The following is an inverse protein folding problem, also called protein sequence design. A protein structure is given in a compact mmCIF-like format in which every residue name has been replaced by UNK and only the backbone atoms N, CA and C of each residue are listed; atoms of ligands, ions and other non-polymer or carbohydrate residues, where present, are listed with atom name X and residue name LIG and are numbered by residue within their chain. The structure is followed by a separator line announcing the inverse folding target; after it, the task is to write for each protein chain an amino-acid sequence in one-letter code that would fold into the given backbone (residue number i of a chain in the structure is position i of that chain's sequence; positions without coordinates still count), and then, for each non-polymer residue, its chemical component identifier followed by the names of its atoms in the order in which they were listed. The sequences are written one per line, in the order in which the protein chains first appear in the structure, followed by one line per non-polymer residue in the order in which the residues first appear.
data_IF_909588045639
#
_entry.id   IF_909588045639
#
_cell.length_a   1.000
_cell.length_b   1.000
_cell.length_c   1.000
_cell.angle_alpha   90.00
_cell.angle_beta   90.00
_cell.angle_gamma   90.00
#
_symmetry.space_group_name_H-M   'P 1'
#
loop_
_entity.id
_entity.type
_entity.pdbx_description
1 polymer ?
#
# COMPACT_ATOMS: atom_id res chain seq x y z
N UNK A 1 23.20 -7.29 16.00
CA UNK A 1 21.71 -6.48 17.20
C UNK A 1 20.48 -5.94 16.45
N UNK A 2 19.68 -6.18 17.38
CA UNK A 2 18.56 -6.18 17.01
C UNK A 2 18.00 -4.25 17.39
N UNK A 3 17.39 -3.89 15.96
CA UNK A 3 17.26 -2.48 16.61
C UNK A 3 16.16 -2.40 17.00
N UNK A 4 15.64 -1.84 18.34
CA UNK A 4 14.83 -1.64 19.02
C UNK A 4 13.73 -0.98 18.57
N UNK A 5 13.93 0.38 18.00
CA UNK A 5 13.39 1.67 17.38
C UNK A 5 12.82 1.08 16.26
N UNK A 6 13.07 0.19 15.53
CA UNK A 6 12.40 -0.57 14.09
C UNK A 6 11.85 -1.77 13.86
N UNK A 7 12.02 -2.35 15.32
CA UNK A 7 11.20 -3.28 15.70
C UNK A 7 9.66 -3.73 15.33
N UNK A 8 8.83 -2.75 15.78
CA UNK A 8 7.63 -2.52 15.41
C UNK A 8 7.16 -2.11 13.62
N UNK A 9 8.12 -1.15 13.23
CA UNK A 9 7.69 -1.32 11.81
C UNK A 9 7.97 -2.72 10.93
N UNK A 10 9.32 -3.54 11.71
CA UNK A 10 9.26 -4.67 11.16
C UNK A 10 8.68 -5.42 11.18
N UNK A 11 8.12 -5.83 12.14
CA UNK A 11 6.63 -6.75 12.55
C UNK A 11 5.39 -6.27 12.20
N UNK A 12 5.18 -4.60 11.37
CA UNK A 12 4.12 -4.15 11.14
C UNK A 12 4.43 -5.14 9.38
N UNK A 13 5.09 -4.69 8.77
CA UNK A 13 5.71 -4.81 7.53
C UNK A 13 5.58 -6.59 6.89
N UNK A 14 6.28 -7.24 8.46
CA UNK A 14 5.95 -8.90 7.98
C UNK A 14 4.52 -9.30 8.07
N UNK A 15 3.74 -8.68 8.97
CA UNK A 15 2.60 -9.13 8.94
C UNK A 15 1.52 -8.74 8.06
N UNK A 16 1.73 -7.30 7.48
CA UNK A 16 1.40 -7.16 6.15
C UNK A 16 1.25 -7.77 4.87
N UNK A 17 2.68 -8.49 4.70
CA UNK A 17 3.30 -9.11 3.91
C UNK A 17 2.41 -10.85 3.59
N UNK A 18 1.83 -10.97 4.91
CA UNK A 18 1.05 -12.08 5.39
C UNK A 18 -0.20 -11.96 4.84
N UNK A 19 -0.96 -10.82 5.54
CA UNK A 19 -2.28 -10.59 5.32
C UNK A 19 -2.99 -9.86 3.81
N UNK A 20 -1.98 -9.15 3.71
CA UNK A 20 -2.04 -9.00 2.46
C UNK A 20 -2.40 -9.85 1.24
N UNK A 21 -1.57 -10.65 0.67
CA UNK A 21 -2.08 -11.61 -0.07
C UNK A 21 -3.28 -12.24 0.34
N UNK A 22 -3.75 -13.15 1.22
CA UNK A 22 -4.08 -13.51 1.60
C UNK A 22 -6.10 -12.72 1.50
N UNK A 23 -6.32 -11.62 1.92
CA UNK A 23 -6.83 -10.74 1.35
C UNK A 23 -7.57 -10.37 -0.25
N UNK A 24 -6.19 -10.39 -0.92
CA UNK A 24 -6.75 -9.57 -2.06
C UNK A 24 -6.91 -11.13 -2.94
N UNK A 25 -6.13 -12.22 -2.50
CA UNK A 25 -6.52 -13.65 -2.70
C UNK A 25 -8.16 -14.23 -3.07
N UNK A 26 -8.82 -14.21 -1.66
CA UNK A 26 -9.72 -14.31 -1.84
C UNK A 26 -10.85 -13.61 -2.68
N UNK A 27 -10.44 -11.72 -2.53
CA UNK A 27 -11.52 -10.75 -3.12
C UNK A 27 -11.27 -11.47 -5.13
N UNK A 28 -10.22 -11.27 -5.41
CA UNK A 28 -10.06 -12.21 -7.15
C UNK A 28 -10.52 -13.21 -7.06
N UNK A 29 -10.41 -13.99 -5.84
CA UNK A 29 -10.96 -16.06 -6.46
C UNK A 29 -12.34 -15.96 -6.54
N UNK A 30 -13.04 -14.77 -5.83
CA UNK A 30 -14.78 -15.03 -5.62
C UNK A 30 -15.54 -14.32 -6.79
N UNK A 31 -14.38 -13.55 -7.51
CA UNK A 31 -15.31 -12.90 -9.40
C UNK A 31 -14.15 -12.96 -10.61
N UNK A 32 -14.61 -13.90 -11.33
CA UNK A 32 -14.21 -14.15 -12.41
C UNK A 32 -15.02 -13.16 -13.29
N UNK A 33 -15.73 -12.21 -12.97
CA UNK A 33 -15.92 -11.42 -14.12
C UNK A 33 -14.92 -9.46 -13.86
N UNK A 34 -14.19 -9.71 -13.52
CA UNK A 34 -13.19 -8.57 -13.51
C UNK A 34 -12.95 -7.41 -11.98
N UNK A 35 -12.12 -6.68 -11.88
CA UNK A 35 -11.84 -6.01 -10.61
C UNK A 35 -13.22 -4.79 -10.20
N UNK A 36 -13.58 -4.63 -11.30
CA UNK A 36 -14.92 -3.48 -11.02
C UNK A 36 -16.12 -4.35 -10.55
N UNK A 37 -16.35 -5.18 -11.09
CA UNK A 37 -17.73 -5.97 -10.39
C UNK A 37 -17.44 -6.60 -8.94
N UNK A 38 -15.81 -6.90 -8.82
CA UNK A 38 -15.81 -7.00 -7.22
C UNK A 38 -15.90 -5.94 -6.22
N UNK A 39 -15.16 -5.03 -6.29
CA UNK A 39 -15.21 -3.70 -6.27
C UNK A 39 -16.69 -3.43 -6.11
N UNK A 40 -17.72 -3.23 -6.89
CA UNK A 40 -19.24 -3.06 -6.64
C UNK A 40 -19.52 -4.04 -5.71
N UNK A 41 -19.75 -5.44 -5.94
CA UNK A 41 -20.33 -6.08 -4.91
C UNK A 41 -19.69 -6.08 -3.33
N UNK A 42 -18.35 -5.76 -3.41
CA UNK A 42 -18.07 -5.99 -2.13
C UNK A 42 -18.84 -4.27 -0.98
N UNK A 43 -18.70 -3.65 -2.47
CA UNK A 43 -19.30 -2.41 -1.35
C UNK A 43 -20.91 -2.08 -0.79
N UNK A 44 -21.53 -3.42 -0.84
CA UNK A 44 -23.21 -3.73 -0.38
C UNK A 44 -23.19 -4.24 0.42
N UNK A 45 -21.53 -4.95 1.26
CA UNK A 45 -22.28 -5.22 3.14
C UNK A 45 -20.93 -5.45 3.74
N UNK A 46 -21.14 -4.74 4.90
CA UNK A 46 -20.05 -4.43 5.88
C UNK A 46 -19.75 -5.72 6.69
N UNK A 47 -18.98 -6.11 6.29
CA UNK A 47 -18.05 -7.89 6.81
C UNK A 47 -16.74 -7.79 7.66
N UNK A 48 -16.16 -9.20 8.18
CA UNK A 48 -14.40 -8.87 8.73
C UNK A 48 -13.85 -8.39 7.65
N UNK A 49 -13.83 -8.73 6.40
CA UNK A 49 -13.21 -8.35 4.88
C UNK A 49 -12.94 -6.62 5.31
N UNK A 50 -14.28 -5.74 5.43
CA UNK A 50 -13.94 -4.03 5.42
C UNK A 50 -12.68 -4.27 6.64
N UNK A 51 -12.93 -4.61 7.93
CA UNK A 51 -11.94 -4.61 9.44
C UNK A 51 -10.53 -5.31 8.97
N UNK A 52 -10.81 -6.26 7.60
CA UNK A 52 -9.38 -5.94 6.64
C UNK A 52 -8.55 -5.78 6.40
N UNK A 53 -9.70 -5.13 5.61
CA UNK A 53 -8.99 -4.28 4.14
C UNK A 53 -8.84 -2.82 4.94
N UNK A 54 -9.14 -2.40 6.32
CA UNK A 54 -8.94 -0.99 6.90
C UNK A 54 -7.35 -1.44 8.01
N UNK A 55 -7.09 -2.40 8.20
CA UNK A 55 -6.25 -3.12 9.04
C UNK A 55 -4.94 -2.95 7.65
N UNK A 56 -4.64 -3.28 6.69
CA UNK A 56 -3.99 -3.29 5.67
C UNK A 56 -3.51 -1.94 5.55
N UNK A 57 -4.54 -0.92 5.11
CA UNK A 57 -4.35 0.58 5.32
C UNK A 57 -3.42 0.84 6.42
N UNK A 58 -4.14 0.88 7.26
CA UNK A 58 -3.58 0.94 8.58
C UNK A 58 -1.83 0.82 8.74
N UNK A 59 -1.62 -0.71 8.34
CA UNK A 59 -0.47 -1.33 8.25
C UNK A 59 0.66 -0.29 6.90
N UNK A 60 0.24 -0.36 6.34
CA UNK A 60 0.94 0.02 4.88
C UNK A 60 1.24 1.73 5.09
N UNK A 61 0.25 2.11 5.85
CA UNK A 61 0.47 3.73 6.72
C UNK A 61 1.79 3.59 7.52
N UNK A 62 1.44 2.94 8.04
CA UNK A 62 2.54 2.98 9.44
C UNK A 62 4.08 2.57 8.46
N UNK A 63 3.78 1.08 7.73
CA UNK A 63 5.21 1.24 7.34
C UNK A 63 5.76 2.27 6.49
N UNK A 64 4.94 3.02 5.26
CA UNK A 64 5.74 4.22 4.82
C UNK A 64 6.26 5.31 5.73
N UNK A 65 4.98 5.59 6.57
CA UNK A 65 5.67 6.66 7.64
C UNK A 65 6.92 6.52 8.54
N UNK A 66 7.25 4.95 9.25
CA UNK A 66 8.36 4.31 9.34
C UNK A 66 9.47 4.33 8.24
N UNK A 67 9.41 4.16 7.10
CA UNK A 67 10.57 4.17 6.30
C UNK A 67 11.01 5.77 6.05
N UNK A 68 10.08 6.36 5.89
CA UNK A 68 10.08 8.07 6.00
C UNK A 68 11.01 8.17 7.44
N UNK A 69 10.70 7.89 8.41
CA UNK A 69 11.61 8.11 9.64
C UNK A 69 12.89 7.04 9.65
N UNK A 70 13.23 6.53 8.98
CA UNK A 70 14.56 5.90 8.89
C UNK A 70 15.36 6.11 7.73
N UNK A 71 14.57 6.85 6.88
CA UNK A 71 15.44 7.86 5.79
C UNK A 71 15.96 9.30 6.40
N UNK A 72 15.44 9.82 7.23
CA UNK A 72 15.84 10.95 8.08
C UNK A 72 17.23 11.33 7.79
N UNK A 73 18.09 10.33 8.35
CA UNK A 73 19.97 10.97 8.79
C UNK A 73 20.41 10.57 7.57
N UNK A 74 19.73 10.28 5.89
CA UNK A 74 20.42 10.34 5.12
C UNK A 74 20.25 10.96 4.12
N UNK A 75 21.67 11.87 3.84
CA UNK A 75 21.94 12.80 2.65
C UNK A 75 20.87 12.85 1.33
N UNK A 76 20.49 14.02 0.99
CA UNK A 76 19.37 13.90 0.15
C UNK A 76 18.00 13.12 -0.69
N UNK A 77 17.65 12.98 1.13
CA UNK A 77 16.37 11.78 0.68
C UNK A 77 15.54 12.38 0.91
N UNK A 78 15.21 13.96 1.02
CA UNK A 78 14.34 14.91 1.22
C UNK A 78 12.66 14.74 0.42
N UNK A 79 12.68 14.98 -0.98
CA UNK A 79 11.83 14.35 -1.82
C UNK A 79 11.42 13.00 -1.87
N UNK A 80 12.22 11.91 -1.58
CA UNK A 80 11.62 10.96 -1.08
C UNK A 80 10.78 10.44 -0.02
N UNK A 81 11.24 11.21 1.08
CA UNK A 81 10.42 11.39 2.31
C UNK A 81 8.66 11.80 2.51
N UNK A 82 9.11 12.88 1.50
CA UNK A 82 7.37 13.85 1.02
C UNK A 82 6.78 12.80 0.31
N UNK A 83 7.65 12.05 -0.45
CA UNK A 83 6.66 11.04 -1.26
C UNK A 83 5.94 9.98 -0.84
N UNK A 84 6.96 9.39 0.33
CA UNK A 84 6.09 8.36 0.94
C UNK A 84 5.55 8.62 1.82
N UNK A 85 5.30 10.63 2.45
CA UNK A 85 3.62 10.55 3.10
C UNK A 85 2.74 10.93 1.98
N UNK A 86 2.98 11.11 0.30
CA UNK A 86 2.08 10.86 -0.31
C UNK A 86 1.41 9.87 -0.31
N UNK A 87 2.22 8.53 -0.42
CA UNK A 87 1.90 7.68 -0.86
C UNK A 87 0.92 6.73 0.48
N UNK A 88 1.11 7.00 1.43
CA UNK A 88 0.44 7.05 2.50
C UNK A 88 -0.72 7.74 3.07
N UNK A 89 -0.89 8.80 2.47
CA UNK A 89 -2.15 9.83 1.88
C UNK A 89 -3.06 9.32 1.04
N UNK A 90 -2.20 8.44 -0.15
CA UNK A 90 -3.51 7.41 -1.22
C UNK A 90 -3.70 6.06 -0.75
N UNK A 91 -2.86 6.05 0.16
CA UNK A 91 -3.49 4.80 0.48
C UNK A 91 -4.55 4.58 1.82
N UNK A 92 -4.33 5.94 2.34
CA UNK A 92 -5.58 6.57 3.34
C UNK A 92 -6.66 6.82 2.20
N UNK A 93 -6.48 7.59 1.16
CA UNK A 93 -7.78 7.62 0.11
C UNK A 93 -8.85 6.48 -0.44
N UNK A 94 -7.60 5.26 -0.37
CA UNK A 94 -8.33 4.03 -1.01
C UNK A 94 -8.67 3.67 0.31
N UNK A 95 -8.19 3.26 1.31
CA UNK A 95 -8.62 2.51 1.95
C UNK A 95 -9.99 3.16 3.01
N UNK A 96 -10.38 4.12 2.81
CA UNK A 96 -11.41 5.22 3.48
C UNK A 96 -12.36 5.05 2.42
N UNK A 97 -12.68 4.08 1.40
CA UNK A 97 -13.65 3.77 0.72
C UNK A 97 -14.37 3.05 1.59
N UNK A 98 -14.02 2.92 2.50
CA UNK A 98 -15.21 1.60 3.54
C UNK A 98 -15.84 2.24 4.15
N UNK A 99 -15.62 3.73 4.17
CA UNK A 99 -17.08 4.75 4.73
C UNK A 99 -18.11 4.85 3.60
N UNK A 100 -17.92 4.49 2.62
CA UNK A 100 -19.46 4.05 1.65
C UNK A 100 -19.81 3.12 2.12
N UNK A 101 -19.27 1.71 2.69
CA UNK A 101 -20.03 0.65 3.12
C UNK A 101 -20.30 0.58 4.36
N UNK A 102 -19.70 1.56 5.49
CA UNK A 102 -20.39 2.27 6.60
C UNK A 102 -21.43 2.43 6.38
N UNK A 103 -21.81 3.95 5.64
CA UNK A 103 -22.73 4.58 4.95
C UNK A 103 -23.93 3.68 4.97
N UNK A 104 -23.89 2.64 4.21
CA UNK A 104 -24.97 2.01 3.18
C UNK A 104 -25.69 1.24 4.16
N UNK A 105 -24.88 0.24 5.18
CA UNK A 105 -24.87 -0.54 5.95
C UNK A 105 -25.94 0.32 7.16
N UNK A 106 -25.82 1.62 7.48
CA UNK A 106 -26.12 2.59 8.65
C UNK A 106 -27.46 2.78 7.90
N UNK A 107 -27.56 3.62 6.27
CA UNK A 107 -28.87 4.09 5.84
C UNK A 107 -30.10 2.25 5.75
N UNK A 108 -29.50 1.44 5.32
CA UNK A 108 -29.75 0.30 4.81
C UNK A 108 -31.33 0.83 3.87
N UNK A 109 -32.52 0.06 4.11
CA UNK A 109 -33.98 0.22 3.11
C UNK A 109 -33.57 1.76 2.88
N UNK A 110 -33.23 2.63 3.87
CA UNK A 110 -33.71 4.31 3.42
C UNK A 110 -32.92 4.90 2.24
N UNK A 111 -31.72 4.28 2.01
CA UNK A 111 -30.99 4.59 0.61
C UNK A 111 -31.86 3.97 -0.61
N UNK A 112 -32.17 5.36 -1.27
CA UNK A 112 -32.56 5.11 -2.66
C UNK A 112 -31.76 4.27 -3.85
N UNK A 113 -31.98 3.94 -4.57
CA UNK A 113 -31.13 3.32 -5.69
C UNK A 113 -30.46 4.42 -6.17
N UNK A 114 -30.61 5.89 -6.46
CA UNK A 114 -29.97 6.57 -6.82
C UNK A 114 -28.90 6.71 -6.22
N UNK A 115 -29.05 7.10 -5.06
CA UNK A 115 -27.87 7.21 -3.79
C UNK A 115 -27.19 5.89 -3.43
N UNK A 116 -27.28 4.91 -3.96
CA UNK A 116 -26.16 3.78 -3.87
C UNK A 116 -25.15 3.61 -5.01
N UNK A 117 -26.10 3.85 -6.23
CA UNK A 117 -25.37 3.83 -7.69
C UNK A 117 -24.42 5.54 -7.21
N UNK A 118 -24.87 6.23 -7.16
CA UNK A 118 -23.66 7.38 -6.84
C UNK A 118 -22.54 6.81 -5.90
N UNK A 119 -22.79 6.53 -4.91
CA UNK A 119 -21.96 6.49 -3.68
C UNK A 119 -20.88 5.21 -4.40
N UNK A 120 -21.58 4.40 -5.11
CA UNK A 120 -20.80 3.41 -5.73
C UNK A 120 -20.14 3.96 -6.99
N UNK A 121 -20.55 4.59 -7.27
CA UNK A 121 -19.22 5.68 -8.49
C UNK A 121 -18.52 6.29 -8.05
N UNK A 122 -18.42 7.16 -7.16
CA UNK A 122 -18.13 7.42 -6.14
C UNK A 122 -16.37 6.27 -5.82
N UNK A 123 -16.83 5.67 -5.24
CA UNK A 123 -16.02 4.77 -4.38
C UNK A 123 -15.16 4.13 -5.36
N UNK A 124 -15.74 3.63 -7.06
CA UNK A 124 -14.78 3.36 -7.73
C UNK A 124 -13.68 4.31 -8.49
N UNK A 125 -14.43 5.79 -8.78
CA UNK A 125 -13.46 6.92 -9.00
C UNK A 125 -12.48 6.72 -8.40
N UNK A 126 -12.92 7.39 -6.85
CA UNK A 126 -11.62 7.40 -5.69
C UNK A 126 -10.61 6.31 -5.98
N UNK A 127 -10.98 4.54 -5.53
CA UNK A 127 -10.49 3.52 -5.73
C UNK A 127 -9.39 3.44 -7.38
N UNK A 128 -9.81 3.86 -8.01
CA UNK A 128 -8.92 4.05 -9.71
C UNK A 128 -7.94 5.29 -9.45
N UNK A 129 -8.47 6.24 -9.31
CA UNK A 129 -8.12 7.25 -9.02
C UNK A 129 -6.75 7.18 -7.79
N UNK A 130 -7.03 6.65 -6.43
CA UNK A 130 -5.58 6.78 -5.43
C UNK A 130 -5.06 5.50 -6.16
N UNK A 131 -4.90 4.24 -6.65
CA UNK A 131 -4.10 2.99 -7.38
C UNK A 131 -3.58 3.65 -8.30
N UNK A 132 -4.20 4.42 -9.00
CA UNK A 132 -3.54 5.38 -9.98
C UNK A 132 -2.47 6.14 -9.94
N UNK A 133 -2.98 6.99 -9.30
CA UNK A 133 -1.81 7.83 -8.71
C UNK A 133 -0.63 7.09 -7.72
N UNK A 134 -1.07 6.28 -6.52
CA UNK A 134 0.19 5.74 -6.29
C UNK A 134 0.89 5.29 -6.99
N UNK A 135 0.51 4.29 -8.42
CA UNK A 135 1.47 3.96 -9.49
C UNK A 135 2.43 4.75 -9.55
N UNK A 136 1.76 6.30 -10.19
CA UNK A 136 2.78 7.24 -10.63
C UNK A 136 3.76 7.85 -9.30
N UNK A 137 3.26 8.02 -8.11
CA UNK A 137 3.86 8.59 -7.48
C UNK A 137 5.38 7.62 -6.81
N UNK A 138 4.84 6.28 -6.48
CA UNK A 138 5.85 5.07 -6.33
C UNK A 138 6.78 4.67 -7.45
N UNK A 139 6.20 5.01 -8.52
CA UNK A 139 7.28 5.12 -9.92
C UNK A 139 8.28 5.67 -9.55
N UNK A 140 8.06 7.32 -9.15
CA UNK A 140 8.91 8.25 -8.95
C UNK A 140 9.64 7.91 -7.53
N UNK A 141 8.92 7.63 -6.60
CA UNK A 141 9.82 7.29 -5.15
C UNK A 141 10.85 6.10 -5.64
N UNK A 142 10.83 5.09 -6.59
CA UNK A 142 11.43 4.13 -6.55
C UNK A 142 12.67 4.63 -7.44
N UNK A 143 12.53 5.30 -8.47
CA UNK A 143 13.38 6.09 -9.59
C UNK A 143 14.11 7.08 -8.78
N UNK A 144 14.15 7.64 -7.75
CA UNK A 144 14.43 8.69 -6.68
C UNK A 144 15.47 7.83 -5.65
N UNK A 145 15.24 6.84 -5.48
CA UNK A 145 16.08 5.55 -4.27
C UNK A 145 16.98 4.83 -5.07
N UNK A 146 16.40 4.85 -6.17
CA UNK A 146 17.53 4.27 -7.19
C UNK A 146 18.98 4.92 -7.49
N UNK A 147 18.39 6.06 -7.69
CA UNK A 147 19.73 7.21 -8.23
C UNK A 147 20.31 7.67 -6.88
N UNK A 148 20.07 7.51 -5.52
CA UNK A 148 20.87 7.36 -4.56
C UNK A 148 22.08 6.28 -4.06
N UNK A 149 21.59 4.75 -4.51
CA UNK A 149 21.87 3.58 -4.41
C UNK A 149 23.87 3.48 -4.20
N UNK A 150 24.22 4.50 -4.52
CA UNK A 150 25.62 4.42 -3.48
C UNK A 150 25.88 4.75 -2.06
N UNK A 151 25.07 5.05 -1.53
CA UNK A 151 24.61 5.69 -0.47
C UNK A 151 23.99 4.74 0.62
N UNK A 152 23.25 3.74 -0.04
CA UNK A 152 21.90 2.94 0.41
C UNK A 152 22.35 1.68 0.61
N UNK A 153 21.84 0.86 1.61
CA UNK A 153 21.69 -0.42 2.23
C UNK A 153 21.52 -1.31 1.04
N UNK A 154 21.78 -2.35 0.45
CA UNK A 154 21.41 -3.30 -0.67
C UNK A 154 20.03 -3.37 -0.27
N UNK A 155 19.43 -3.95 0.56
CA UNK A 155 17.91 -4.15 1.10
C UNK A 155 16.66 -2.99 0.52
N UNK A 156 17.58 -1.79 0.40
CA UNK A 156 16.74 -0.46 0.11
C UNK A 156 16.65 -0.69 -1.24
N UNK A 157 18.00 -0.72 -1.83
CA UNK A 157 17.91 -1.01 -3.68
C UNK A 157 17.16 -1.88 -4.59
N UNK A 158 17.02 -2.64 -3.72
CA UNK A 158 16.17 -4.08 -3.86
C UNK A 158 14.69 -4.17 -3.64
N UNK A 159 14.19 -3.97 -2.56
CA UNK A 159 12.42 -2.68 -2.33
C UNK A 159 12.14 -2.11 -3.38
N UNK A 160 13.73 -0.77 -3.56
CA UNK A 160 12.91 0.01 -4.58
C UNK A 160 13.02 -0.87 -6.34
N UNK A 161 13.88 -1.74 -6.70
CA UNK A 161 13.69 -2.36 -7.70
C UNK A 161 11.93 -3.32 -7.81
N UNK A 162 11.72 -4.03 -6.66
CA UNK A 162 10.39 -4.10 -6.71
C UNK A 162 9.41 -3.31 -6.54
N UNK A 163 9.77 -2.29 -5.86
CA UNK A 163 8.84 -1.35 -6.17
C UNK A 163 8.56 -0.79 -7.46
N UNK A 164 9.60 -0.49 -7.79
CA UNK A 164 9.64 -0.19 -9.64
C UNK A 164 8.83 -1.18 -10.49
N UNK A 165 9.37 -2.39 -10.49
CA UNK A 165 8.56 -3.43 -11.01
C UNK A 165 6.77 -3.62 -10.55
N UNK A 166 6.64 -3.29 -9.38
CA UNK A 166 4.75 -3.50 -8.80
C UNK A 166 4.41 -2.11 -9.29
N UNK A 167 5.06 -1.44 -9.52
CA UNK A 167 4.12 0.28 -10.39
C UNK A 167 4.08 0.06 -11.34
N UNK A 168 5.07 -0.58 -12.35
CA UNK A 168 4.58 -0.61 -13.77
C UNK A 168 3.92 -1.66 -14.08
N UNK A 169 4.04 -2.94 -13.47
CA UNK A 169 2.90 -3.56 -13.36
C UNK A 169 1.06 -3.13 -12.97
N UNK A 170 1.42 -2.61 -12.01
CA UNK A 170 0.21 -1.78 -11.66
C UNK A 170 -0.57 -0.74 -12.95
N UNK A 171 0.58 0.23 -13.72
CA UNK A 171 0.18 0.44 -14.45
C UNK A 171 -0.53 0.02 -15.69
N UNK A 172 -0.53 -1.44 -16.13
CA UNK A 172 -0.80 -1.97 -17.61
C UNK A 172 -2.58 -2.64 -16.98
N UNK A 173 -2.23 -2.27 -15.34
CA UNK A 173 -4.29 -2.59 -15.07
C UNK A 173 -4.26 -4.35 -15.24
N UNK A 174 -3.92 -5.20 -16.54
CA UNK A 174 -3.68 -6.26 -16.79
C UNK A 174 -2.87 -7.05 -15.91
N UNK A 175 -1.57 -6.96 -15.91
CA UNK A 175 -0.92 -7.74 -15.40
C UNK A 175 -0.63 -6.69 -13.46
N UNK A 176 -1.70 -5.97 -12.58
CA UNK A 176 -1.51 -5.41 -11.72
C UNK A 176 -1.80 -7.07 -10.48
N UNK A 177 -2.46 -7.72 -10.89
CA UNK A 177 -2.93 -8.76 -9.82
C UNK A 177 -1.63 -9.58 -9.21
N UNK A 178 -0.10 -9.55 -10.83
CA UNK A 178 0.63 -10.05 -9.99
C UNK A 178 1.39 -9.47 -8.31
N UNK A 179 1.33 -8.23 -8.41
CA UNK A 179 1.46 -7.67 -7.16
C UNK A 179 0.96 -8.08 -6.34
N UNK A 180 -0.02 -8.74 -6.02
CA UNK A 180 -0.26 -9.83 -4.60
C UNK A 180 0.78 -10.35 -4.27
N UNK A 181 1.78 -10.88 -5.17
CA UNK A 181 3.28 -11.47 -4.44
C UNK A 181 4.35 -10.88 -4.45
N UNK A 182 4.15 -9.65 -5.57
CA UNK A 182 5.60 -8.88 -5.41
C UNK A 182 5.56 -7.66 -4.05
N UNK A 183 4.29 -7.44 -3.83
CA UNK A 183 4.35 -6.28 -2.25
C UNK A 183 4.58 -7.11 -1.35
N UNK A 184 4.03 -8.28 -0.97
CA UNK A 184 4.22 -9.18 0.17
C UNK A 184 6.31 -9.41 0.51
N UNK A 185 6.59 -10.04 -1.18
CA UNK A 185 8.27 -9.97 -0.99
C UNK A 185 8.96 -8.23 -0.64
N UNK A 186 8.22 -7.16 -1.30
CA UNK A 186 8.56 -6.22 -1.16
C UNK A 186 8.88 -5.96 0.44
N UNK A 187 7.47 -6.15 1.15
CA UNK A 187 7.50 -5.73 2.55
C UNK A 187 8.27 -6.72 3.50
N UNK A 188 8.85 -8.45 2.67
CA UNK A 188 9.88 -8.83 3.30
C UNK A 188 11.28 -8.11 3.36
N UNK A 189 11.25 -7.26 2.48
CA UNK A 189 12.77 -6.60 2.44
C UNK A 189 12.68 -5.49 3.47
N UNK A 190 11.24 -4.59 3.60
CA UNK A 190 11.30 -4.11 4.33
C UNK A 190 11.45 -4.54 6.56
N UNK A 191 11.08 -5.65 5.82
CA UNK A 191 10.72 -6.05 7.12
C UNK A 191 12.40 -6.46 8.01
N UNK A 192 12.93 -7.07 6.82
CA UNK A 192 14.52 -7.45 7.05
C UNK A 192 15.25 -6.06 7.48
N UNK A 193 14.73 -4.80 6.74
CA UNK A 193 15.68 -3.60 6.83
C UNK A 193 15.73 -3.41 8.09
N UNK A 194 13.89 -3.24 8.78
CA UNK A 194 13.57 -2.26 9.53
C UNK A 194 14.79 -2.68 10.79
N UNK A 195 14.18 -4.68 11.16
CA UNK A 195 15.15 -5.14 12.11
C UNK A 195 16.65 -5.25 12.22
N UNK A 196 17.17 -5.18 10.91
CA UNK A 196 19.03 -5.33 10.87
C UNK A 196 18.94 -3.29 11.07
N UNK A 197 19.69 -2.71 11.70
CA UNK A 197 20.04 -1.78 12.11
C UNK A 197 20.84 -1.62 10.70
N UNK A 198 20.59 -0.11 10.57
CA UNK A 198 20.86 0.45 9.30
C UNK A 198 22.19 0.99 9.63
N UNK A 199 23.02 0.74 8.34
CA UNK A 199 24.65 0.57 8.65
C UNK A 199 24.39 2.10 8.18
N UNK A 200 24.76 3.13 9.39
CA UNK A 200 25.25 4.19 8.92
C UNK A 200 26.58 3.91 8.36
N UNK A 201 26.61 4.18 7.34
CA UNK A 201 28.46 4.85 6.58
C UNK A 201 28.48 5.60 7.58
N UNK A 202 29.64 5.18 7.74
CA UNK A 202 30.16 6.49 8.27
C UNK A 202 31.49 6.69 7.28
N UNK A 203 30.85 8.37 6.71
CA UNK A 203 31.92 8.63 5.36
C UNK A 203 33.44 9.39 6.32
N UNK A 204 34.25 8.15 6.34
CA UNK A 204 35.39 8.84 6.63
C UNK A 204 35.95 9.88 5.46
#
# INVERSE_FOLDING_TARGET
MLNRDYLLPGIAAGLLAVIFPMYWISVFGETLDGLGEALKLDLQSLNFSDLVFVLIGALEIYVYLSLRKALKDMFDVEGVRILLCVLAVLVLAFHATVLCDVYLAVAGDKASNDVIESISIIAMAVSAGSLGLYALVGLITAALLLTKRHGMSSLLTVFSILMLLMCILQLTVIFAYLNVFLFPAALLILMVFFIKKPEQIEVI
#
